data_IF_422540920719
#
_entry.id   IF_422540920719
#
_cell.length_a   1.000
_cell.length_b   1.000
_cell.length_c   1.000
_cell.angle_alpha   90.00
_cell.angle_beta   90.00
_cell.angle_gamma   90.00
#
_symmetry.space_group_name_H-M   'P 1'
#
loop_
_entity.id
_entity.type
_entity.pdbx_description
1 polymer ?
#
# COMPACT_ATOMS: atom_id res chain seq x y z
N UNK A 1 20.10 7.78 0.15
CA UNK A 1 20.52 6.97 0.75
C UNK A 1 19.88 7.47 2.26
N UNK A 2 19.91 6.70 2.93
CA UNK A 2 19.41 7.45 4.99
C UNK A 2 21.01 7.07 5.30
N UNK A 3 21.50 8.25 5.97
CA UNK A 3 22.88 8.27 6.43
C UNK A 3 22.41 8.74 7.91
N UNK A 4 22.26 7.57 8.64
CA UNK A 4 21.98 7.63 10.38
C UNK A 4 22.99 7.16 11.35
N UNK A 5 23.17 6.48 12.31
CA UNK A 5 23.61 5.69 13.07
C UNK A 5 22.84 5.16 13.95
N UNK A 6 21.22 5.42 13.61
CA UNK A 6 20.41 4.95 14.31
C UNK A 6 19.23 3.92 13.71
N UNK A 7 19.96 3.60 12.12
CA UNK A 7 19.25 2.58 11.25
C UNK A 7 20.31 1.36 11.37
N UNK A 8 19.76 -0.06 11.81
CA UNK A 8 20.34 -1.32 11.58
C UNK A 8 19.69 -2.04 10.93
N UNK A 9 20.30 -2.91 10.45
CA UNK A 9 19.97 -3.62 9.17
C UNK A 9 20.38 -5.18 9.29
N UNK A 10 19.87 -5.98 9.40
CA UNK A 10 19.92 -7.27 10.12
C UNK A 10 19.74 -8.17 8.71
N UNK A 11 20.54 -9.04 7.92
CA UNK A 11 20.04 -9.98 6.87
C UNK A 11 20.25 -11.23 7.41
N UNK A 12 19.15 -11.79 7.61
CA UNK A 12 18.50 -12.91 7.91
C UNK A 12 16.83 -13.37 7.74
N UNK A 13 16.48 -14.78 7.76
CA UNK A 13 15.46 -15.21 7.54
C UNK A 13 14.82 -16.32 8.40
N UNK A 14 15.30 -16.33 9.82
CA UNK A 14 14.86 -17.37 10.68
C UNK A 14 14.21 -16.32 11.51
N UNK A 15 12.72 -16.50 12.14
CA UNK A 15 12.34 -15.70 12.80
C UNK A 15 12.97 -15.80 14.65
N UNK A 16 13.36 -17.23 15.01
CA UNK A 16 13.76 -17.28 15.93
C UNK A 16 14.86 -16.46 16.28
N UNK A 17 15.81 -15.84 15.13
CA UNK A 17 17.24 -15.48 15.71
C UNK A 17 16.78 -13.90 15.27
N UNK A 18 15.64 -13.42 14.55
CA UNK A 18 15.11 -11.85 14.70
C UNK A 18 14.71 -11.80 15.93
N UNK A 19 13.74 -12.27 16.39
CA UNK A 19 12.99 -12.60 17.87
C UNK A 19 14.04 -12.42 18.69
N UNK A 20 15.35 -12.83 18.92
CA UNK A 20 16.00 -12.55 19.70
C UNK A 20 16.83 -11.19 19.59
N UNK A 21 17.03 -10.96 18.80
CA UNK A 21 17.88 -9.88 18.40
C UNK A 21 17.05 -8.50 18.88
N UNK A 22 16.04 -8.84 18.27
CA UNK A 22 14.91 -7.40 18.50
C UNK A 22 14.95 -7.64 19.77
N UNK A 23 14.66 -8.52 20.81
CA UNK A 23 14.83 -8.76 22.21
C UNK A 23 15.97 -8.31 23.10
N UNK A 24 16.97 -8.29 22.26
CA UNK A 24 18.24 -8.00 23.29
C UNK A 24 18.33 -6.35 22.22
N UNK A 25 18.60 -5.67 21.54
CA UNK A 25 18.69 -4.76 20.72
C UNK A 25 17.47 -3.21 21.07
N UNK A 26 16.36 -3.80 21.43
CA UNK A 26 14.71 -3.24 21.79
C UNK A 26 14.79 -1.89 21.07
N UNK A 27 14.61 -2.22 19.80
CA UNK A 27 14.35 -0.68 18.79
C UNK A 27 13.14 0.04 18.81
N UNK A 28 13.17 1.11 18.41
CA UNK A 28 12.00 1.31 18.71
C UNK A 28 10.98 1.31 17.89
N UNK A 29 11.41 0.87 16.48
CA UNK A 29 10.29 0.24 15.25
C UNK A 29 11.38 -0.76 14.80
N UNK A 30 10.85 -1.66 14.09
CA UNK A 30 10.48 -2.88 13.26
C UNK A 30 10.11 -2.94 11.69
N UNK A 31 11.16 -3.22 10.88
CA UNK A 31 10.48 -3.47 9.51
C UNK A 31 11.18 -4.62 9.05
N UNK A 32 10.12 -5.77 8.88
CA UNK A 32 10.33 -6.61 8.21
C UNK A 32 10.13 -6.92 6.54
N UNK A 33 11.07 -7.30 5.80
CA UNK A 33 10.91 -7.46 4.21
C UNK A 33 11.64 -8.21 3.65
N UNK A 34 10.80 -9.24 3.49
CA UNK A 34 9.53 -9.10 3.34
C UNK A 34 9.39 -10.77 4.34
N UNK A 35 7.72 -10.45 4.20
CA UNK A 35 7.14 -11.47 5.45
C UNK A 35 7.10 -13.04 4.33
N UNK A 36 7.08 -13.27 3.88
CA UNK A 36 7.30 -14.10 2.11
C UNK A 36 8.98 -14.96 2.18
N UNK A 37 9.30 -14.03 2.74
CA UNK A 37 11.04 -14.83 2.92
C UNK A 37 11.32 -15.16 4.77
N UNK A 38 10.59 -14.85 5.33
CA UNK A 38 10.39 -15.42 6.82
C UNK A 38 10.27 -17.04 6.94
N UNK A 39 10.76 -17.69 7.93
CA UNK A 39 10.68 -18.99 8.05
C UNK A 39 10.89 -19.27 9.37
N UNK A 40 10.23 -20.47 10.04
CA UNK A 40 10.17 -20.90 11.03
C UNK A 40 10.71 -22.63 11.11
N UNK A 41 11.56 -22.58 11.08
CA UNK A 41 12.44 -24.11 11.13
C UNK A 41 11.37 -25.54 11.48
N UNK A 42 10.83 -25.25 12.36
CA UNK A 42 10.25 -26.43 13.13
C UNK A 42 8.92 -27.13 12.39
N UNK A 43 8.27 -25.70 11.24
CA UNK A 43 7.39 -26.00 10.11
C UNK A 43 7.31 -25.66 8.64
N UNK A 44 7.23 -27.60 8.28
CA UNK A 44 7.66 -28.22 7.33
C UNK A 44 7.63 -28.08 5.97
N UNK A 45 6.49 -26.92 5.65
CA UNK A 45 6.06 -26.04 5.01
C UNK A 45 7.44 -24.96 4.11
N UNK A 46 7.66 -24.67 3.09
CA UNK A 46 8.23 -23.82 2.24
C UNK A 46 8.24 -22.07 3.00
N UNK A 47 9.16 -21.60 2.45
CA UNK A 47 9.33 -20.11 2.80
C UNK A 47 8.23 -19.46 1.81
N UNK A 48 6.92 -18.61 2.52
CA UNK A 48 6.41 -17.85 1.71
C UNK A 48 5.20 -18.81 1.39
N UNK A 49 5.09 -20.10 2.55
CA UNK A 49 3.78 -20.72 2.17
C UNK A 49 2.69 -19.86 3.12
N UNK A 50 1.25 -20.46 2.84
CA UNK A 50 0.18 -19.75 3.94
C UNK A 50 0.42 -20.07 5.13
N UNK A 51 0.91 -21.27 5.26
CA UNK A 51 1.33 -21.55 6.63
C UNK A 51 2.35 -20.60 7.70
N UNK A 52 3.80 -20.71 6.21
CA UNK A 52 4.53 -20.08 7.19
C UNK A 52 4.60 -18.32 7.57
N UNK A 53 4.07 -17.84 6.54
CA UNK A 53 3.78 -16.14 6.62
C UNK A 53 2.79 -15.95 7.48
N UNK A 54 1.86 -17.16 7.67
CA UNK A 54 0.38 -16.84 9.08
C UNK A 54 1.68 -16.82 10.54
N UNK A 55 2.12 -17.86 10.97
CA UNK A 55 2.65 -18.22 12.07
C UNK A 55 3.85 -17.28 12.09
N UNK A 56 4.65 -16.82 10.96
CA UNK A 56 5.85 -15.79 11.19
C UNK A 56 5.23 -14.36 11.49
N UNK A 57 3.71 -14.08 10.83
CA UNK A 57 3.34 -12.80 11.10
C UNK A 57 2.66 -12.83 12.81
N UNK A 58 1.86 -14.08 13.46
CA UNK A 58 1.64 -14.38 14.67
C UNK A 58 2.66 -13.97 15.63
N UNK A 59 3.53 -14.71 15.39
CA UNK A 59 4.88 -14.55 16.13
C UNK A 59 5.55 -13.06 16.31
N UNK A 60 5.60 -12.27 15.10
CA UNK A 60 6.02 -10.87 15.25
C UNK A 60 5.13 -9.63 15.99
N UNK A 61 3.24 -10.40 15.54
CA UNK A 61 2.70 -9.56 16.18
C UNK A 61 2.27 -9.86 17.81
N UNK A 62 2.76 -11.01 18.53
CA UNK A 62 3.02 -11.36 19.81
C UNK A 62 4.28 -10.77 20.64
N UNK A 63 5.49 -10.55 19.90
CA UNK A 63 6.49 -9.64 20.45
C UNK A 63 6.00 -8.00 20.35
N UNK A 64 5.35 -7.80 19.22
CA UNK A 64 5.54 -6.41 18.97
C UNK A 64 4.68 -5.74 20.36
N UNK A 65 3.40 -6.82 20.76
CA UNK A 65 2.69 -6.70 21.95
C UNK A 65 3.21 -6.56 23.46
N UNK A 66 4.20 -7.84 23.45
CA UNK A 66 4.41 -7.98 24.21
C UNK A 66 5.61 -6.88 24.92
N UNK A 67 6.93 -6.33 23.85
CA UNK A 67 7.63 -5.33 24.14
C UNK A 67 7.08 -4.07 24.01
N UNK A 68 5.63 -3.51 23.12
CA UNK A 68 5.30 -2.40 23.19
C UNK A 68 5.70 -1.35 22.00
N UNK A 69 6.95 -2.91 20.96
CA UNK A 69 7.70 -2.20 19.92
C UNK A 69 6.61 -2.21 18.51
N UNK A 70 6.34 -1.06 17.57
CA UNK A 70 5.75 -1.38 16.69
C UNK A 70 6.34 -2.19 15.61
N UNK A 71 5.61 -3.46 15.07
CA UNK A 71 6.92 -3.64 14.01
C UNK A 71 5.75 -3.94 12.67
N UNK A 72 6.60 -3.32 11.57
CA UNK A 72 5.96 -2.98 9.95
C UNK A 72 6.36 -4.21 9.48
N UNK A 73 5.36 -5.33 8.96
CA UNK A 73 4.97 -6.37 7.60
C UNK A 73 5.26 -5.83 6.52
N UNK A 74 6.05 -5.67 5.65
CA UNK A 74 5.82 -5.35 4.18
C UNK A 74 5.60 -6.92 3.67
N UNK A 75 4.12 -7.07 3.02
CA UNK A 75 4.18 -8.27 2.23
C UNK A 75 3.66 -7.95 0.84
N UNK A 76 4.53 -8.77 -0.14
CA UNK A 76 3.70 -8.20 -1.50
C UNK A 76 2.42 -9.16 -2.37
N UNK A 77 1.90 -8.48 -2.71
CA UNK A 77 0.47 -9.02 -3.44
C UNK A 77 0.96 -9.51 -4.84
N UNK A 78 0.73 -10.51 -5.41
CA UNK A 78 0.65 -11.33 -6.34
C UNK A 78 -0.30 -11.16 -7.61
N UNK A 79 -0.54 -10.81 -8.82
CA UNK A 79 -1.54 -10.71 -9.13
C UNK A 79 -2.23 -11.44 -9.80
N UNK A 80 -1.67 -13.25 -9.61
CA UNK A 80 -2.35 -14.37 -9.65
C UNK A 80 -2.86 -15.10 -8.55
N UNK A 81 -3.00 -14.05 -7.02
CA UNK A 81 -3.57 -14.57 -6.25
C UNK A 81 -3.34 -15.99 -5.53
N UNK A 82 -2.32 -16.84 -5.90
CA UNK A 82 -1.80 -18.02 -5.51
C UNK A 82 -0.63 -18.18 -4.34
N UNK A 83 -0.10 -17.14 -4.05
CA UNK A 83 0.62 -16.93 -2.99
C UNK A 83 0.21 -16.47 -1.79
N UNK A 84 0.58 -16.65 -0.49
CA UNK A 84 -0.30 -16.29 0.70
C UNK A 84 -0.28 -14.70 0.41
N UNK A 85 -1.42 -14.36 0.10
CA UNK A 85 -1.76 -13.21 -0.38
C UNK A 85 -1.91 -11.84 0.99
N UNK A 86 -2.02 -11.00 1.39
CA UNK A 86 -2.05 -10.04 2.30
C UNK A 86 -3.46 -10.57 2.96
N UNK A 87 -4.83 -11.05 2.16
CA UNK A 87 -5.98 -11.53 3.36
C UNK A 87 -5.57 -12.49 4.70
N UNK A 88 -4.38 -13.13 4.49
CA UNK A 88 -4.08 -14.06 5.39
C UNK A 88 -3.67 -13.22 6.51
N UNK A 89 -3.14 -12.25 6.41
CA UNK A 89 -2.52 -11.12 7.28
C UNK A 89 -3.44 -10.18 7.52
N UNK A 90 -4.55 -9.42 7.21
CA UNK A 90 -5.50 -8.43 7.14
C UNK A 90 -6.48 -8.72 8.75
N UNK A 91 -6.24 -10.28 9.04
CA UNK A 91 -6.98 -10.70 10.29
C UNK A 91 -5.97 -10.85 11.51
N UNK A 92 -4.34 -10.99 11.28
CA UNK A 92 -3.70 -11.09 12.41
C UNK A 92 -3.07 -9.94 12.63
N UNK A 93 -2.99 -8.50 12.13
CA UNK A 93 -2.68 -7.47 11.83
C UNK A 93 -3.69 -6.37 12.68
N UNK A 94 -3.22 -5.01 13.15
CA UNK A 94 -3.99 -4.41 14.07
C UNK A 94 -4.55 -3.41 12.81
N UNK A 95 -3.31 -3.03 11.97
CA UNK A 95 -3.52 -2.22 10.47
C UNK A 95 -3.04 -2.65 9.48
N UNK A 96 -4.36 -2.44 8.37
CA UNK A 96 -3.47 -3.09 6.91
C UNK A 96 -3.39 -1.78 6.23
N UNK A 97 -2.38 -1.43 5.98
CA UNK A 97 -2.02 -0.47 4.30
C UNK A 97 -1.99 -0.62 3.04
N UNK A 98 -2.18 -0.51 2.02
CA UNK A 98 -2.10 -0.92 0.79
C UNK A 98 -1.46 0.23 0.07
N UNK A 99 -0.16 -0.23 -0.61
CA UNK A 99 0.85 0.66 -1.46
C UNK A 99 0.22 0.46 -2.60
N UNK A 100 -0.37 1.23 -3.77
CA UNK A 100 -0.95 1.16 -4.82
C UNK A 100 -0.18 2.19 -5.74
N UNK A 101 -0.11 1.84 -6.64
CA UNK A 101 0.44 2.50 -8.36
C UNK A 101 0.55 1.72 -9.40
N UNK A 102 0.37 2.38 -10.46
CA UNK A 102 0.94 1.65 -12.17
C UNK A 102 2.22 2.13 -12.25
N UNK A 103 2.64 1.17 -13.21
CA UNK A 103 3.64 1.01 -13.34
C UNK A 103 4.42 2.38 -14.55
N UNK A 104 3.18 3.13 -15.22
CA UNK A 104 3.26 4.11 -15.90
C UNK A 104 2.92 5.61 -15.13
N UNK A 105 2.80 5.42 -14.07
CA UNK A 105 3.00 6.50 -13.21
C UNK A 105 3.99 7.09 -12.33
N UNK A 106 4.14 8.32 -12.09
CA UNK A 106 4.75 8.54 -10.96
C UNK A 106 4.53 8.50 -9.52
N UNK A 107 3.31 8.64 -9.10
CA UNK A 107 2.50 8.78 -8.39
C UNK A 107 2.15 7.48 -7.67
N UNK A 108 1.97 7.29 -6.62
CA UNK A 108 1.59 6.42 -5.46
C UNK A 108 0.76 6.38 -4.26
N UNK A 109 -0.39 6.07 -3.88
CA UNK A 109 -1.85 5.84 -3.62
C UNK A 109 -1.06 5.08 -2.17
N UNK A 110 -0.72 5.33 -0.85
CA UNK A 110 -1.22 5.05 0.25
C UNK A 110 -2.45 4.42 0.64
N UNK A 111 -3.55 3.47 1.25
CA UNK A 111 -4.83 3.63 1.62
C UNK A 111 -4.39 2.59 2.54
N UNK A 112 -5.20 2.65 3.79
CA UNK A 112 -5.71 2.17 4.53
C UNK A 112 -6.80 1.56 4.50
N UNK A 113 -6.73 -0.12 4.60
CA UNK A 113 -7.94 -1.28 4.16
C UNK A 113 -8.60 -1.67 5.93
N UNK A 114 -7.71 -1.69 6.36
CA UNK A 114 -7.75 -1.98 7.96
C UNK A 114 -7.02 -1.09 9.04
N UNK A 115 -8.08 -0.86 9.97
CA UNK A 115 -7.19 0.53 10.94
C UNK A 115 -7.80 -0.05 12.44
N UNK A 116 -7.62 -0.64 13.15
CA UNK A 116 -8.30 -1.03 15.23
C UNK A 116 -8.42 0.11 15.58
N UNK A 117 -7.49 1.09 15.01
CA UNK A 117 -7.24 2.52 16.06
C UNK A 117 -8.45 3.77 15.41
N UNK A 118 -8.36 3.69 14.57
CA UNK A 118 -9.18 4.75 13.72
C UNK A 118 -9.60 4.80 12.24
N UNK A 119 -9.73 5.66 11.38
CA UNK A 119 -10.68 5.52 10.48
C UNK A 119 -9.86 5.10 9.02
N UNK A 120 -10.30 4.56 8.49
CA UNK A 120 -9.44 3.90 7.33
C UNK A 120 -9.85 4.73 5.76
N UNK A 121 -10.25 5.64 6.23
CA UNK A 121 -11.23 7.03 5.04
C UNK A 121 -10.37 8.07 4.22
N UNK A 122 -9.07 7.56 5.67
CA UNK A 122 -7.68 8.81 4.76
C UNK A 122 -7.35 7.81 3.34
N UNK A 123 -6.18 8.54 2.50
CA UNK A 123 -5.27 8.61 1.74
C UNK A 123 -4.25 9.22 1.53
N UNK A 124 -3.36 9.28 1.62
CA UNK A 124 -2.07 9.42 1.16
C UNK A 124 -1.32 9.02 -0.27
N UNK A 125 -1.02 10.27 -1.00
CA UNK A 125 -0.63 10.17 -1.95
C UNK A 125 0.79 10.90 -2.01
N UNK A 126 1.56 9.80 -2.96
CA UNK A 126 2.91 10.47 -3.14
C UNK A 126 3.46 10.22 -4.24
N UNK A 127 4.41 11.21 -4.80
CA UNK A 127 5.21 10.63 -6.32
C UNK A 127 6.26 10.81 -6.15
N UNK A 128 7.06 9.88 -6.87
CA UNK A 128 8.06 8.64 -7.02
C UNK A 128 9.21 10.08 -7.61
N UNK A 129 10.26 10.45 -7.20
CA UNK A 129 11.13 11.45 -6.90
C UNK A 129 12.25 10.70 -6.93
N UNK A 130 13.38 11.14 -8.05
CA UNK A 130 14.54 10.83 -8.22
C UNK A 130 15.64 10.65 -6.48
N UNK A 131 15.02 11.04 -5.68
CA UNK A 131 15.44 10.66 -4.12
C UNK A 131 14.60 10.45 -3.35
N UNK A 132 13.56 9.56 -3.94
CA UNK A 132 12.95 8.65 -3.25
C UNK A 132 11.21 9.25 -3.28
N UNK A 133 10.75 9.25 -2.05
CA UNK A 133 9.18 9.70 -2.22
C UNK A 133 9.11 10.80 -1.52
N UNK A 134 8.13 11.81 -2.43
CA UNK A 134 7.80 12.97 -1.81
C UNK A 134 6.17 12.88 -1.86
N UNK A 135 5.92 13.67 -0.40
CA UNK A 135 4.32 13.63 -0.73
C UNK A 135 3.30 14.73 -1.47
N UNK A 136 2.47 14.78 -1.80
CA UNK A 136 1.63 15.22 -2.39
C UNK A 136 0.75 15.82 -1.80
N UNK A 137 0.71 17.21 -1.25
CA UNK A 137 0.42 18.18 -0.62
C UNK A 137 -1.32 18.09 -1.31
N UNK A 138 -1.15 18.17 -2.25
CA UNK A 138 -2.52 18.97 -3.01
C UNK A 138 -2.79 18.17 -4.39
N UNK A 139 -3.53 16.79 -4.34
CA UNK A 139 -3.58 16.10 -5.04
C UNK A 139 -4.55 16.80 -6.63
N UNK A 140 -5.50 17.58 -5.97
CA UNK A 140 -6.32 18.09 -6.91
C UNK A 140 -5.53 18.89 -8.28
N UNK A 141 -4.40 20.16 -7.54
CA UNK A 141 -3.76 20.48 -8.79
C UNK A 141 -2.45 19.37 -9.26
N UNK A 142 -2.80 18.59 -9.09
CA UNK A 142 -1.71 17.44 -10.02
C UNK A 142 -2.80 16.90 -10.94
N UNK A 143 -4.02 16.73 -10.42
CA UNK A 143 -4.95 15.70 -11.16
C UNK A 143 -4.94 17.06 -12.65
N UNK A 144 -5.57 18.60 -12.34
CA UNK A 144 -5.87 19.23 -12.86
C UNK A 144 -4.71 20.29 -13.86
N UNK A 145 -3.53 19.68 -13.60
CA UNK A 145 -1.80 20.43 -14.35
C UNK A 145 -2.25 20.01 -15.74
N UNK A 146 -1.76 20.65 -16.47
CA UNK A 146 -1.76 20.05 -17.78
C UNK A 146 -3.57 20.37 -18.25
N UNK A 147 -4.39 20.75 -17.64
CA UNK A 147 -5.76 20.78 -18.27
C UNK A 147 -5.92 22.26 -19.18
N UNK A 148 -6.35 21.84 -20.39
CA UNK A 148 -6.37 22.27 -21.38
C UNK A 148 -7.85 23.56 -21.45
N UNK A 149 -6.99 24.75 -21.62
CA UNK A 149 -8.04 25.82 -21.01
C UNK A 149 -8.83 25.71 -22.74
N UNK A 150 -10.23 26.52 -22.28
CA UNK A 150 -11.19 26.73 -22.79
C UNK A 150 -11.60 25.63 -23.99
N UNK A 151 -11.33 24.49 -23.85
CA UNK A 151 -11.32 23.22 -24.72
C UNK A 151 -13.13 22.83 -24.50
N UNK A 152 -13.85 22.57 -25.36
CA UNK A 152 -14.97 22.19 -24.89
C UNK A 152 -14.93 20.55 -24.97
N UNK A 153 -16.08 20.18 -24.06
CA UNK A 153 -16.12 18.69 -24.11
C UNK A 153 -15.16 18.37 -22.87
N UNK A 154 -14.75 19.07 -21.99
CA UNK A 154 -13.81 18.97 -20.72
C UNK A 154 -14.64 19.72 -19.19
N UNK A 155 -14.88 19.33 -18.33
CA UNK A 155 -15.48 19.94 -16.90
C UNK A 155 -14.48 19.41 -15.57
N UNK A 156 -14.98 20.10 -14.82
CA UNK A 156 -14.24 19.46 -13.02
C UNK A 156 -15.12 18.85 -12.40
N UNK A 157 -14.59 17.51 -11.95
CA UNK A 157 -15.48 17.06 -11.15
C UNK A 157 -14.82 17.06 -9.70
N UNK A 158 -15.64 16.56 -8.48
CA UNK A 158 -15.44 16.74 -7.32
C UNK A 158 -15.61 14.78 -6.95
N UNK A 159 -14.99 14.32 -6.83
CA UNK A 159 -14.86 13.11 -6.16
C UNK A 159 -14.33 12.82 -5.62
N UNK A 160 -15.17 11.65 -4.28
CA UNK A 160 -14.50 11.70 -2.81
C UNK A 160 -13.90 10.49 -2.97
N UNK A 161 -12.55 10.81 -2.23
CA UNK A 161 -11.52 9.68 -1.85
C UNK A 161 -11.40 9.36 -0.42
N UNK A 162 -12.27 8.54 0.01
CA UNK A 162 -12.48 8.15 1.40
C UNK A 162 -13.01 9.62 2.33
N UNK A 163 -12.17 10.42 2.67
CA UNK A 163 -12.94 11.74 3.63
C UNK A 163 -12.25 12.75 2.76
N UNK A 164 -11.93 12.63 1.75
CA UNK A 164 -11.23 13.96 1.18
C UNK A 164 -11.60 13.85 -0.87
N UNK A 165 -11.77 15.45 -0.61
CA UNK A 165 -12.37 15.97 -1.93
C UNK A 165 -11.24 15.81 -2.69
N UNK A 166 -11.51 15.14 -3.84
CA UNK A 166 -10.66 15.22 -5.29
C UNK A 166 -10.73 15.83 -6.67
N UNK A 167 -10.20 17.17 -6.85
CA UNK A 167 -11.04 17.19 -8.03
C UNK A 167 -10.22 16.88 -9.13
N UNK A 168 -11.22 16.55 -10.06
CA UNK A 168 -10.05 15.57 -11.61
C UNK A 168 -10.90 16.45 -12.61
N UNK A 169 -10.63 16.30 -13.58
CA UNK A 169 -10.92 16.86 -15.09
C UNK A 169 -11.73 15.20 -15.85
N UNK A 170 -12.73 15.69 -16.31
CA UNK A 170 -13.98 14.60 -16.84
C UNK A 170 -14.14 15.07 -18.55
N UNK A 171 -13.48 14.28 -18.76
CA UNK A 171 -13.23 14.31 -20.29
C UNK A 171 -14.35 13.74 -21.32
N UNK A 172 -15.14 14.80 -22.10
CA UNK A 172 -16.57 13.60 -22.96
C UNK A 172 -16.75 14.11 -24.56
N UNK A 173 -16.54 13.02 -24.55
CA UNK A 173 -16.65 13.11 -26.86
C UNK A 173 -18.06 12.98 -27.19
N UNK A 174 -18.25 13.22 -27.65
CA UNK A 174 -19.95 12.95 -28.60
C UNK A 174 -19.95 13.05 -30.17
N UNK A 175 -20.33 12.33 -30.33
CA UNK A 175 -20.38 11.77 -32.06
C UNK A 175 -21.62 11.69 -32.62
N UNK A 176 -21.98 11.86 -34.00
CA UNK A 176 -23.51 11.28 -34.42
C UNK A 176 -23.24 9.60 -34.63
N UNK A 177 -24.24 9.13 -34.17
CA UNK A 177 -24.13 7.04 -34.03
C UNK A 177 -24.82 7.23 -35.60
N UNK A 178 -24.31 6.25 -36.54
CA UNK A 178 -25.28 5.78 -37.21
C UNK A 178 -25.95 4.36 -37.33
N UNK A 179 -26.16 4.31 -35.70
CA UNK A 179 -26.52 2.91 -35.46
C UNK A 179 -27.81 3.41 -34.56
N UNK A 180 -29.24 2.91 -34.97
CA UNK A 180 -30.76 3.60 -34.43
C UNK A 180 -30.34 3.68 -32.86
N UNK A 181 -29.48 3.01 -31.91
CA UNK A 181 -29.85 3.17 -30.31
C UNK A 181 -28.12 4.06 -30.02
N UNK A 182 -27.92 5.26 -29.30
CA UNK A 182 -27.08 6.10 -28.81
C UNK A 182 -26.57 4.70 -27.49
N UNK A 183 -25.24 4.92 -27.63
CA UNK A 183 -24.21 4.02 -26.93
C UNK A 183 -23.77 5.34 -26.05
N UNK A 184 -23.51 4.91 -24.70
CA UNK A 184 -22.56 5.63 -23.59
C UNK A 184 -21.57 4.67 -23.15
N UNK A 185 -20.81 5.01 -22.94
CA UNK A 185 -19.39 4.43 -22.58
C UNK A 185 -18.53 5.23 -21.28
N UNK A 186 -18.13 4.37 -20.20
CA UNK A 186 -17.54 5.38 -19.50
C UNK A 186 -15.75 4.54 -19.06
N UNK A 187 -15.03 5.22 -18.89
CA UNK A 187 -13.76 4.85 -18.24
C UNK A 187 -12.79 5.81 -17.23
N UNK A 188 -13.00 5.00 -15.92
CA UNK A 188 -12.53 5.62 -15.07
C UNK A 188 -13.01 6.10 -13.77
N UNK A 189 -14.81 6.58 -13.78
CA UNK A 189 -15.53 7.13 -13.63
C UNK A 189 -16.73 5.93 -13.77
N UNK A 190 -17.61 5.70 -12.82
CA UNK A 190 -18.97 4.96 -12.90
C UNK A 190 -20.30 6.61 -13.06
#
# INVERSE_FOLDING_TARGET
GVDTDNLFVLAQTDVASIVETIKTEKPNIVIIDSIQTMMIDEISSSAGSITQVRECTNIFMHLAKSLGIPIFVVGHVNKDGAIAGPKVLEHIVDTVLYFEGERNYSYRILRSAKNRFGSTNEIGVFEMAQNGMKEVENPSLMMLSGRPKNTSGTCVACTMEGSRPILAEVQGLVTSSGFGTPRRMCTGFD
#
